data_IF_188430895159
#
_entry.id   IF_188430895159
#
_cell.length_a   1.000
_cell.length_b   1.000
_cell.length_c   1.000
_cell.angle_alpha   90.00
_cell.angle_beta   90.00
_cell.angle_gamma   90.00
#
_symmetry.space_group_name_H-M   'P 1'
#
loop_
_entity.id
_entity.type
_entity.pdbx_description
1 polymer ?
#
# COMPACT_ATOMS: atom_id res chain seq x y z
N UNK A 1 -0.36 1.32 22.01
CA UNK A 1 0.43 2.26 21.31
C UNK A 1 -0.73 2.74 20.55
N UNK A 2 -2.02 3.61 20.70
CA UNK A 2 -3.11 4.07 19.72
C UNK A 2 -2.37 5.08 18.59
N UNK A 3 -2.18 4.79 17.52
CA UNK A 3 -2.01 5.87 16.49
C UNK A 3 -3.53 5.55 15.93
N UNK A 4 -4.40 6.42 16.00
CA UNK A 4 -5.53 7.39 15.38
C UNK A 4 -5.41 7.67 14.16
N UNK A 5 -5.31 6.68 13.31
CA UNK A 5 -5.19 6.55 11.57
C UNK A 5 -6.24 7.62 11.14
N UNK A 6 -5.18 8.29 10.26
CA UNK A 6 -6.02 9.47 9.36
C UNK A 6 -5.60 8.24 8.25
N UNK A 7 -6.83 6.63 8.00
CA UNK A 7 -6.19 6.14 6.85
C UNK A 7 -7.24 6.39 5.50
N UNK A 8 -7.82 7.90 5.84
CA UNK A 8 -8.37 8.29 4.47
C UNK A 8 -8.87 9.58 4.94
N UNK A 9 -8.75 10.57 3.86
CA UNK A 9 -8.82 11.66 4.37
C UNK A 9 -9.05 12.35 3.08
N UNK A 10 -10.36 13.04 2.68
CA UNK A 10 -11.04 13.80 2.16
C UNK A 10 -10.01 15.47 2.04
N UNK A 11 -9.82 15.49 0.74
CA UNK A 11 -9.65 17.13 0.41
C UNK A 11 -10.11 17.67 -1.09
N UNK A 12 -10.83 18.41 -0.72
CA UNK A 12 -11.03 19.66 -1.66
C UNK A 12 -9.89 20.55 -2.34
N UNK A 13 -9.66 20.37 -3.70
CA UNK A 13 -8.73 21.40 -4.33
C UNK A 13 -9.33 22.06 -5.52
N UNK A 14 -8.40 22.98 -6.09
CA UNK A 14 -8.76 23.98 -7.21
C UNK A 14 -9.67 22.82 -8.24
N UNK A 15 -9.14 21.39 -8.51
CA UNK A 15 -9.66 20.86 -9.84
C UNK A 15 -10.11 19.68 -9.28
N UNK A 16 -10.95 19.75 -8.00
CA UNK A 16 -11.97 18.43 -7.72
C UNK A 16 -11.45 17.81 -5.90
N UNK A 17 -12.14 17.02 -6.01
CA UNK A 17 -12.29 16.31 -4.57
C UNK A 17 -11.64 14.91 -4.66
N UNK A 18 -10.65 14.80 -3.86
CA UNK A 18 -9.11 13.99 -3.43
C UNK A 18 -9.64 13.16 -2.15
N UNK A 19 -9.22 12.24 -2.37
CA UNK A 19 -9.31 10.60 -1.23
C UNK A 19 -7.87 10.58 -1.04
N UNK A 20 -7.05 10.77 -0.36
CA UNK A 20 -6.06 10.38 0.40
C UNK A 20 -6.52 9.18 1.05
N UNK A 21 -5.82 7.83 0.90
CA UNK A 21 -5.92 6.37 1.52
C UNK A 21 -4.51 6.60 1.75
N UNK A 22 -4.38 6.08 3.40
CA UNK A 22 -2.97 5.28 3.60
C UNK A 22 -3.53 4.28 4.61
N UNK A 23 -2.35 3.13 4.33
CA UNK A 23 -2.49 1.78 5.22
C UNK A 23 -0.83 1.48 5.75
N UNK A 24 -0.63 1.24 6.73
CA UNK A 24 0.41 1.48 7.32
C UNK A 24 0.82 0.28 8.03
N UNK A 25 1.50 -1.01 7.97
CA UNK A 25 1.49 -2.57 8.28
C UNK A 25 2.66 -2.44 9.16
N UNK A 26 2.76 -2.61 10.37
CA UNK A 26 3.89 -2.42 11.15
C UNK A 26 4.19 -4.20 11.08
N UNK A 27 5.31 -4.75 10.95
CA UNK A 27 5.98 -5.98 10.88
C UNK A 27 6.71 -6.69 11.48
N UNK A 28 6.41 -7.64 12.11
CA UNK A 28 7.46 -8.17 13.33
C UNK A 28 8.68 -8.95 12.96
N UNK A 29 9.42 -8.37 11.61
CA UNK A 29 10.31 -9.02 11.08
C UNK A 29 11.52 -7.99 10.44
N UNK A 30 12.22 -8.62 10.62
CA UNK A 30 13.81 -7.53 9.70
C UNK A 30 13.12 -6.64 8.93
N UNK A 31 14.02 -5.85 8.28
CA UNK A 31 13.63 -4.41 7.12
C UNK A 31 13.90 -5.86 5.78
N UNK A 32 15.09 -6.25 5.59
CA UNK A 32 15.64 -7.11 4.81
C UNK A 32 14.85 -8.48 4.38
N UNK A 33 14.15 -9.41 5.55
CA UNK A 33 12.98 -10.44 5.22
C UNK A 33 11.86 -9.99 4.44
N UNK A 34 11.41 -8.31 5.31
CA UNK A 34 10.06 -7.64 4.97
C UNK A 34 10.72 -7.79 3.14
N UNK A 35 11.49 -6.76 2.71
CA UNK A 35 12.08 -6.20 1.82
C UNK A 35 12.11 -7.68 0.37
N UNK A 36 12.54 -8.88 1.00
CA UNK A 36 12.96 -9.70 0.03
C UNK A 36 11.43 -10.82 -0.21
N UNK A 37 10.41 -10.74 1.03
CA UNK A 37 8.95 -11.32 1.07
C UNK A 37 7.87 -10.44 -0.15
N UNK A 38 8.65 -8.91 0.34
CA UNK A 38 7.58 -8.03 -0.77
C UNK A 38 7.84 -8.02 -2.17
N UNK A 39 9.40 -7.82 -2.36
CA UNK A 39 9.93 -8.31 -4.32
C UNK A 39 9.63 -10.03 -4.59
N UNK A 40 9.23 -10.56 -3.34
CA UNK A 40 9.07 -12.09 -3.94
C UNK A 40 7.71 -12.23 -4.18
N UNK A 41 6.65 -11.45 -3.41
CA UNK A 41 5.29 -11.24 -3.86
C UNK A 41 4.67 -10.23 -5.55
N UNK A 42 5.83 -9.57 -4.94
CA UNK A 42 5.13 -8.45 -6.46
C UNK A 42 5.78 -9.56 -7.81
N UNK A 43 7.14 -9.42 -8.07
CA UNK A 43 8.31 -10.18 -9.15
C UNK A 43 6.91 -11.43 -9.80
N UNK A 44 5.91 -11.98 -9.18
CA UNK A 44 5.27 -13.05 -9.70
C UNK A 44 3.66 -12.40 -10.35
N UNK A 45 3.27 -10.93 -10.04
CA UNK A 45 2.15 -10.51 -10.41
C UNK A 45 1.90 -10.54 -11.81
N UNK A 46 2.66 -10.27 -12.41
CA UNK A 46 2.18 -10.30 -14.01
C UNK A 46 2.50 -11.47 -14.46
N UNK A 47 1.78 -12.80 -13.76
CA UNK A 47 1.66 -13.87 -14.62
C UNK A 47 0.64 -13.93 -15.12
N UNK A 48 -0.62 -12.99 -14.98
CA UNK A 48 -2.14 -13.00 -15.87
C UNK A 48 -2.08 -11.75 -16.54
N UNK A 49 -1.18 -11.89 -17.51
CA UNK A 49 -1.17 -11.93 -18.96
C UNK A 49 -2.47 -11.68 -19.37
N UNK A 50 -3.52 -10.99 -20.25
CA UNK A 50 -4.84 -11.40 -21.22
C UNK A 50 -4.61 -12.10 -21.65
N UNK A 51 -5.62 -13.37 -21.13
CA UNK A 51 -6.28 -14.57 -22.12
C UNK A 51 -7.40 -13.93 -22.56
N UNK A 52 -6.63 -13.97 -23.84
CA UNK A 52 -7.73 -13.59 -25.20
C UNK A 52 -9.22 -13.57 -24.66
#
# INVERSE_FOLDING_TARGET
>A
MEVTYKDTQVREGDDGIYLDVFSNKVLPFDLDITAKAVWDHFKGADKHKLRR
#
